data_IF_386950350473
#
_entry.id   IF_386950350473
#
_cell.length_a   1.000
_cell.length_b   1.000
_cell.length_c   1.000
_cell.angle_alpha   90.00
_cell.angle_beta   90.00
_cell.angle_gamma   90.00
#
_symmetry.space_group_name_H-M   'P 1'
#
loop_
_entity.id
_entity.type
_entity.pdbx_description
1 polymer ?
#
# COMPACT_ATOMS: atom_id res chain seq x y z
N UNK A 1 -4.35 -1.88 8.07
CA UNK A 1 -3.04 -1.80 8.77
C UNK A 1 -2.26 -3.21 9.31
N UNK A 2 -3.40 -4.05 10.08
CA UNK A 2 -2.64 -5.41 10.07
C UNK A 2 -2.00 -6.07 9.29
N UNK A 3 -2.47 -6.51 8.24
CA UNK A 3 -2.01 -7.26 6.77
C UNK A 3 -0.88 -6.59 6.31
N UNK A 4 -0.72 -5.12 5.94
CA UNK A 4 0.68 -4.71 6.37
C UNK A 4 1.68 -5.08 7.04
N UNK A 5 1.24 -4.75 8.51
CA UNK A 5 2.60 -4.55 9.15
C UNK A 5 2.99 -6.82 9.39
N UNK A 6 2.31 -6.85 9.22
CA UNK A 6 2.41 -8.79 9.58
C UNK A 6 3.27 -9.52 8.25
N UNK A 7 2.38 -9.10 6.76
CA UNK A 7 3.16 -9.18 5.59
C UNK A 7 5.08 -8.32 5.60
N UNK A 8 4.96 -7.20 5.99
CA UNK A 8 6.29 -6.36 5.99
C UNK A 8 7.31 -7.41 7.53
N UNK A 9 6.74 -7.65 8.39
CA UNK A 9 7.73 -8.32 9.41
C UNK A 9 7.72 -9.81 9.10
N UNK A 10 7.27 -10.51 8.44
CA UNK A 10 7.62 -11.58 7.75
C UNK A 10 8.22 -11.74 6.85
N UNK A 11 8.45 -10.93 6.14
CA UNK A 11 9.09 -10.79 4.50
C UNK A 11 10.75 -9.85 5.56
N UNK A 12 11.03 -9.41 6.46
CA UNK A 12 12.12 -9.02 6.97
C UNK A 12 12.79 -10.19 7.67
N UNK A 13 11.97 -10.98 8.27
CA UNK A 13 11.89 -12.10 8.84
C UNK A 13 12.86 -12.83 8.27
N UNK A 14 12.00 -13.18 7.03
CA UNK A 14 12.80 -14.36 5.96
C UNK A 14 14.10 -13.92 5.44
N UNK A 15 14.22 -12.57 5.68
CA UNK A 15 15.92 -11.92 5.08
C UNK A 15 16.72 -11.70 6.15
N UNK A 16 16.21 -11.56 7.58
CA UNK A 16 17.20 -11.37 8.41
C UNK A 16 17.00 -9.83 8.82
N UNK A 17 16.86 -9.50 8.70
CA UNK A 17 17.11 -8.02 8.75
C UNK A 17 15.58 -6.80 8.76
N UNK A 18 15.21 -6.88 10.13
CA UNK A 18 13.97 -5.70 10.49
C UNK A 18 14.13 -4.49 10.32
N UNK A 19 13.32 -3.65 9.02
CA UNK A 19 13.49 -2.36 9.31
C UNK A 19 12.07 -1.83 9.33
N UNK A 20 12.10 -1.28 10.70
CA UNK A 20 11.03 -0.68 11.43
C UNK A 20 10.07 0.56 10.90
N UNK A 21 10.76 1.34 9.94
CA UNK A 21 10.58 2.34 9.60
C UNK A 21 9.44 2.11 8.18
N UNK A 22 9.97 0.91 7.35
CA UNK A 22 9.40 0.40 6.13
C UNK A 22 8.04 -0.64 6.85
N UNK A 23 8.33 -1.18 8.06
CA UNK A 23 7.39 -1.86 8.84
C UNK A 23 5.98 -1.20 9.30
N UNK A 24 6.66 0.32 9.83
CA UNK A 24 5.34 1.19 9.95
C UNK A 24 4.78 1.84 8.64
N UNK A 25 5.47 2.18 7.68
CA UNK A 25 5.10 2.31 6.51
C UNK A 25 4.12 1.79 6.09
N UNK A 26 4.40 0.42 5.73
CA UNK A 26 3.23 -0.91 5.53
C UNK A 26 2.36 -0.49 6.10
N UNK A 27 2.43 -0.80 7.75
CA UNK A 27 1.03 -0.35 8.62
C UNK A 27 0.37 0.87 8.42
N UNK A 28 0.76 1.71 7.90
CA UNK A 28 -0.08 3.13 7.27
C UNK A 28 -0.95 3.04 6.43
N UNK A 29 0.13 2.21 5.01
CA UNK A 29 -0.61 2.43 3.71
C UNK A 29 -1.81 1.89 3.81
N UNK A 30 -1.70 0.23 4.64
CA UNK A 30 -2.97 -0.36 5.26
C UNK A 30 -4.01 0.17 6.09
N UNK A 31 -3.73 1.34 6.56
CA UNK A 31 -4.77 2.47 7.30
C UNK A 31 -5.30 2.86 6.41
N UNK A 32 -4.27 3.94 5.67
CA UNK A 32 -4.61 4.79 4.77
C UNK A 32 -5.61 4.83 3.40
N UNK A 33 -5.17 3.43 3.10
CA UNK A 33 -6.20 3.07 1.97
C UNK A 33 -7.56 2.66 2.49
N UNK A 34 -7.27 2.26 3.89
CA UNK A 34 -8.49 1.73 4.02
C UNK A 34 -9.35 2.68 4.48
N UNK A 35 -9.21 3.89 4.98
CA UNK A 35 -9.82 5.25 5.42
C UNK A 35 -10.20 5.63 3.87
N UNK A 36 -9.14 5.73 2.87
CA UNK A 36 -9.68 6.35 1.51
C UNK A 36 -10.61 5.37 1.01
N UNK A 37 -10.56 4.45 0.73
CA UNK A 37 -11.74 3.65 0.06
C UNK A 37 -13.33 3.60 1.12
N UNK A 38 -13.21 3.62 2.36
CA UNK A 38 -14.37 4.00 2.72
C UNK A 38 -14.79 5.02 2.44
N UNK A 39 -14.27 6.12 2.90
CA UNK A 39 -14.47 7.68 2.49
C UNK A 39 -15.16 7.76 0.94
N UNK A 40 -14.47 6.96 0.02
CA UNK A 40 -14.92 7.00 -1.77
C UNK A 40 -16.01 6.60 -1.67
N UNK A 41 -16.31 5.61 -0.59
CA UNK A 41 -17.51 4.60 -1.12
C UNK A 41 -16.98 3.49 -1.59
N UNK A 42 -15.78 2.91 -1.98
CA UNK A 42 -15.30 1.61 -2.82
C UNK A 42 -15.83 0.46 -2.28
N UNK A 43 -15.48 0.85 -0.70
CA UNK A 43 -15.77 -0.75 0.07
C UNK A 43 -16.82 -1.38 -0.21
N UNK A 44 -18.04 -0.57 -0.68
CA UNK A 44 -19.34 -1.24 -0.70
C UNK A 44 -19.62 -1.16 -2.13
N UNK A 45 -18.68 -0.81 -3.45
CA UNK A 45 -19.51 -0.36 -4.92
C UNK A 45 -19.11 -2.03 -5.32
N UNK A 46 -19.69 -1.97 -6.27
CA UNK A 46 -19.16 -3.00 -7.49
C UNK A 46 -18.22 -2.59 -7.63
N UNK A 47 -17.33 -3.62 -8.53
CA UNK A 47 -15.92 -2.95 -9.02
C UNK A 47 -15.87 -3.07 -10.46
N UNK A 48 -16.89 -1.94 -11.30
CA UNK A 48 -16.40 -1.20 -12.60
C UNK A 48 -15.90 -0.93 -12.91
N UNK A 49 -15.52 -0.34 -14.00
CA UNK A 49 -14.45 0.49 -14.87
C UNK A 49 -14.63 1.80 -13.90
N UNK A 50 -15.02 2.51 -13.39
CA UNK A 50 -15.10 3.65 -12.46
C UNK A 50 -14.53 3.22 -11.39
N UNK A 51 -14.68 2.44 -10.35
CA UNK A 51 -14.67 2.22 -9.21
C UNK A 51 -13.21 1.46 -9.58
N UNK A 52 -12.65 0.90 -10.27
CA UNK A 52 -11.40 0.33 -10.54
C UNK A 52 -10.54 1.65 -10.91
N UNK A 53 -10.88 2.56 -11.55
CA UNK A 53 -9.96 4.06 -11.35
C UNK A 53 -9.79 4.81 -10.30
N UNK A 54 -10.94 4.95 -9.82
CA UNK A 54 -11.16 5.52 -8.27
C UNK A 54 -10.03 4.29 -7.15
N UNK A 55 -10.46 3.15 -7.00
CA UNK A 55 -9.64 2.69 -6.36
C UNK A 55 -7.79 2.97 -6.70
N UNK A 56 -7.53 2.63 -7.88
CA UNK A 56 -6.05 3.15 -8.66
C UNK A 56 -5.46 4.33 -8.21
N UNK A 57 -6.15 5.10 -8.22
CA UNK A 57 -5.97 6.48 -7.46
C UNK A 57 -5.93 6.76 -6.62
N UNK A 58 -6.63 5.53 -5.38
CA UNK A 58 -6.55 6.05 -3.62
C UNK A 58 -5.03 5.05 -3.88
N UNK A 59 -5.15 4.23 -4.40
CA UNK A 59 -3.58 3.36 -3.94
C UNK A 59 -2.04 4.06 -4.62
N UNK A 60 -2.43 4.76 -5.31
CA UNK A 60 -1.41 5.37 -5.94
C UNK A 60 -0.86 6.44 -4.76
N UNK A 61 -1.92 7.34 -4.44
CA UNK A 61 -1.68 8.66 -3.68
C UNK A 61 -1.48 7.77 -2.48
N UNK A 62 -1.54 6.71 -1.64
CA UNK A 62 -1.47 6.16 -0.63
C UNK A 62 -0.08 5.41 -0.52
N UNK A 63 0.61 5.08 -1.88
CA UNK A 63 1.63 4.81 -1.94
C UNK A 63 2.63 5.54 -2.03
N UNK A 64 2.38 6.75 -2.73
CA UNK A 64 3.44 8.20 -2.42
C UNK A 64 3.52 8.94 -1.27
N UNK A 65 2.24 8.57 -0.30
CA UNK A 65 2.44 9.57 1.55
C UNK A 65 3.15 8.68 1.76
N UNK A 66 3.32 7.05 1.21
CA UNK A 66 3.98 6.19 2.28
C UNK A 66 4.53 5.83 2.21
N UNK A 67 5.47 5.48 0.75
CA UNK A 67 6.64 4.92 0.20
C UNK A 67 7.77 6.66 0.20
N UNK A 68 7.10 7.37 -0.50
CA UNK A 68 7.92 8.85 -1.00
C UNK A 68 7.62 9.63 0.42
N UNK A 69 6.91 9.40 1.31
CA UNK A 69 6.62 10.63 2.75
C UNK A 69 7.52 9.73 3.71
N UNK A 70 6.66 8.83 4.16
CA UNK A 70 6.09 8.49 5.44
C UNK A 70 7.71 7.61 5.88
N UNK A 71 8.11 6.62 4.71
CA UNK A 71 9.12 5.95 5.46
C UNK A 71 10.29 6.15 5.37
N UNK A 72 10.90 7.51 4.07
CA UNK A 72 12.05 7.91 4.32
C UNK A 72 11.65 8.66 5.64
N UNK A 73 10.94 9.36 6.01
CA UNK A 73 11.21 10.48 6.84
C UNK A 73 11.24 9.29 8.85
N UNK A 74 10.63 7.98 8.87
CA UNK A 74 11.29 7.35 9.98
C UNK A 74 12.49 6.83 9.58
N UNK A 75 13.13 6.32 8.46
CA UNK A 75 14.43 6.48 8.43
C UNK A 75 15.53 7.28 8.70
N UNK A 76 15.09 8.36 8.25
CA UNK A 76 16.07 9.81 8.77
C UNK A 76 15.76 9.62 10.74
N UNK A 77 14.44 9.42 10.70
CA UNK A 77 14.74 9.94 12.04
C UNK A 77 14.85 8.85 13.13
N UNK A 78 15.03 7.55 12.97
CA UNK A 78 15.10 5.99 13.32
C UNK A 78 16.66 5.46 13.54
N UNK A 79 17.05 5.85 12.14
CA UNK A 79 18.72 5.20 11.68
C UNK A 79 19.32 6.31 11.06
N UNK A 80 19.62 8.00 11.09
CA UNK A 80 20.15 8.68 10.59
C UNK A 80 20.60 9.00 9.15
N UNK A 81 20.16 8.19 7.97
CA UNK A 81 20.26 8.05 6.85
C UNK A 81 19.78 8.80 5.90
N UNK A 82 21.13 8.79 4.99
CA UNK A 82 21.58 10.11 4.12
C UNK A 82 20.10 10.50 3.44
N UNK A 83 19.53 11.83 3.28
CA UNK A 83 18.10 12.01 2.72
C UNK A 83 18.38 11.36 0.99
N UNK A 84 19.39 11.74 0.00
CA UNK A 84 19.41 11.37 -1.11
C UNK A 84 19.13 9.90 -1.71
N UNK A 85 19.63 8.89 -1.16
CA UNK A 85 19.74 7.70 -0.66
C UNK A 85 18.20 7.30 -0.58
N UNK A 86 17.61 7.86 0.68
CA UNK A 86 16.43 7.22 1.09
C UNK A 86 15.04 8.05 0.03
N UNK A 87 15.35 8.69 -0.14
CA UNK A 87 14.26 9.12 -1.36
C UNK A 87 14.23 8.48 -2.47
N UNK A 88 15.13 8.70 -2.98
CA UNK A 88 15.87 7.37 -4.31
C UNK A 88 15.14 5.97 -3.92
N UNK A 89 15.08 5.34 -3.15
CA UNK A 89 14.21 4.23 -2.47
C UNK A 89 13.21 4.76 -2.10
N UNK A 90 12.55 5.24 -1.97
CA UNK A 90 11.46 5.20 -1.60
C UNK A 90 10.37 5.88 -2.64
N UNK A 91 11.02 6.40 -3.50
CA UNK A 91 10.55 6.71 -4.60
C UNK A 91 10.36 5.56 -6.01
N UNK A 92 11.51 4.62 -5.89
CA UNK A 92 11.19 3.09 -5.82
C UNK A 92 10.70 1.99 -5.73
N UNK A 93 10.16 2.27 -4.58
CA UNK A 93 9.32 1.40 -4.17
C UNK A 93 8.10 2.09 -4.36
N UNK A 94 7.63 3.54 -3.99
CA UNK A 94 6.03 3.78 -4.74
C UNK A 94 5.67 3.79 -5.49
N UNK A 95 6.84 3.37 -6.66
CA UNK A 95 6.24 3.15 -7.92
C UNK A 95 6.05 1.81 -8.08
N UNK A 96 7.27 0.75 -8.26
CA UNK A 96 6.96 -0.68 -7.88
C UNK A 96 5.40 -1.04 -7.35
N UNK A 97 5.49 -0.81 -6.21
CA UNK A 97 4.51 -1.32 -5.66
C UNK A 97 3.29 -1.02 -6.07
N UNK A 98 3.29 0.67 -6.41
CA UNK A 98 2.18 0.91 -6.84
C UNK A 98 1.25 0.47 -8.55
N UNK A 99 2.66 0.18 -8.94
CA UNK A 99 2.33 -1.54 -10.36
C UNK A 99 1.47 -2.03 -9.95
N UNK A 100 2.37 -2.96 -8.75
CA UNK A 100 2.13 -4.36 -8.26
C UNK A 100 0.50 -4.00 -8.31
N UNK A 101 0.10 -3.35 -7.28
CA UNK A 101 -0.92 -3.23 -6.04
C UNK A 101 -1.92 -2.12 -7.49
N UNK A 102 -1.57 -2.22 -8.55
CA UNK A 102 -2.44 -2.03 -9.81
C UNK A 102 -2.91 -3.05 -10.43
N UNK A 103 -2.23 -3.98 -10.80
CA UNK A 103 -2.22 -5.24 -11.49
C UNK A 103 -2.79 -5.82 -10.69
N UNK A 104 -2.32 -6.58 -9.46
CA UNK A 104 -2.70 -7.85 -8.92
C UNK A 104 -4.08 -7.18 -7.63
N UNK A 105 -3.74 -6.37 -7.11
CA UNK A 105 -4.97 -5.71 -6.18
C UNK A 105 -6.40 -5.43 -6.91
N UNK A 106 -6.41 -4.91 -8.42
CA UNK A 106 -7.62 -4.87 -9.39
C UNK A 106 -7.89 -5.96 -9.89
N UNK A 107 -7.18 -7.17 -9.98
CA UNK A 107 -7.50 -8.62 -10.54
C UNK A 107 -8.30 -9.00 -9.39
N UNK A 108 -7.77 -9.03 -8.21
CA UNK A 108 -8.33 -9.50 -6.86
C UNK A 108 -9.73 -8.93 -6.73
N UNK A 109 -9.94 -7.60 -6.66
CA UNK A 109 -10.93 -7.17 -6.08
C UNK A 109 -12.03 -7.18 -7.52
N UNK A 110 -11.92 -7.42 -9.03
CA UNK A 110 -12.94 -7.76 -9.77
C UNK A 110 -13.32 -9.42 -9.66
N UNK A 111 -12.40 -10.55 -9.06
CA UNK A 111 -12.67 -11.36 -8.77
C UNK A 111 -13.10 -11.48 -8.27
N UNK A 112 -12.81 -11.14 -6.63
CA UNK A 112 -14.06 -10.72 -5.45
C UNK A 112 -15.13 -10.56 -5.66
N UNK A 113 -15.74 -9.55 -6.47
CA UNK A 113 -16.87 -8.73 -6.78
C UNK A 113 -17.82 -9.67 -8.01
N UNK A 114 -17.13 -10.80 -8.52
CA UNK A 114 -17.91 -11.13 -9.53
C UNK A 114 -18.64 -12.21 -8.41
N UNK A 115 -17.57 -13.07 -7.38
CA UNK A 115 -17.43 -14.02 -6.93
C UNK A 115 -18.86 -13.46 -5.77
N UNK A 116 -18.85 -12.65 -5.70
CA UNK A 116 -20.12 -11.78 -4.82
C UNK A 116 -21.20 -11.90 -4.80
N UNK A 117 -21.35 -11.49 -6.39
CA UNK A 117 -22.24 -11.33 -7.37
C UNK A 117 -23.16 -12.35 -7.56
N UNK A 118 -22.21 -13.79 -7.84
CA UNK A 118 -22.64 -14.92 -7.72
C UNK A 118 -23.78 -15.72 -6.82
N UNK A 119 -23.58 -15.20 -5.72
CA UNK A 119 -24.28 -15.46 -3.84
C UNK A 119 -25.46 -15.19 -4.18
N UNK A 120 -25.83 -13.99 -4.68
CA UNK A 120 -27.41 -13.42 -4.63
C UNK A 120 -28.02 -13.39 -5.44
#
# INVERSE_FOLDING_TARGET
>A
AAAGLLGHIAVDLYFGEPCWSWILASCAFGGLLGILTNVTGLRSASFDRENLVRFNLCQLATHVVCWAGIAPVLEILLYSESMDRIFEQGLTAAVSNAVTTAIVGSALLVAYSTLRNRKK
#
